data_IF_209892089646
#
_entry.id   IF_209892089646
#
_cell.length_a   1.000
_cell.length_b   1.000
_cell.length_c   1.000
_cell.angle_alpha   90.00
_cell.angle_beta   90.00
_cell.angle_gamma   90.00
#
_symmetry.space_group_name_H-M   'P 1'
#
loop_
_entity.id
_entity.type
_entity.pdbx_description
1 polymer ?
#
# COMPACT_ATOMS: atom_id res chain seq x y z
N UNK A 1 11.30 1.17 -7.92
CA UNK A 1 10.26 0.69 -8.48
C UNK A 1 9.69 -0.29 -7.03
N UNK A 2 10.41 -1.27 -7.22
CA UNK A 2 10.27 -2.18 -6.60
C UNK A 2 9.91 -2.41 -4.86
N UNK A 3 10.32 -1.27 -4.73
CA UNK A 3 10.33 -0.96 -3.26
C UNK A 3 9.06 -0.14 -2.67
N UNK A 4 8.59 0.15 -3.62
CA UNK A 4 7.18 0.93 -3.53
C UNK A 4 5.90 -0.20 -3.47
N UNK A 5 6.37 -0.87 -4.31
CA UNK A 5 5.22 -2.35 -4.35
C UNK A 5 5.15 -2.88 -2.80
N UNK A 6 6.30 -3.13 -2.36
CA UNK A 6 7.08 -3.59 -1.05
C UNK A 6 6.33 -3.25 -0.21
N UNK A 7 5.91 -1.85 -0.24
CA UNK A 7 5.21 -1.19 0.67
C UNK A 7 3.76 -1.37 1.04
N UNK A 8 3.27 -1.84 -0.32
CA UNK A 8 1.90 -1.64 -0.12
C UNK A 8 1.21 -3.24 0.61
N UNK A 9 0.28 -3.43 1.18
CA UNK A 9 0.03 -5.04 1.66
C UNK A 9 -1.62 -5.28 0.57
N UNK A 10 -1.88 -6.49 0.94
CA UNK A 10 -3.06 -6.74 0.40
C UNK A 10 -3.93 -7.12 1.02
N UNK A 11 -4.95 -7.00 1.66
CA UNK A 11 -5.91 -6.78 2.51
C UNK A 11 -7.25 -7.98 1.83
N UNK A 12 -6.94 -9.25 1.82
CA UNK A 12 -8.56 -9.73 1.09
C UNK A 12 -9.77 -9.67 1.93
N UNK A 13 -11.12 -9.50 1.06
CA UNK A 13 -12.42 -9.04 1.80
C UNK A 13 -12.23 -7.93 2.70
N UNK A 14 -12.11 -7.33 2.55
CA UNK A 14 -11.87 -5.62 3.74
C UNK A 14 -12.68 -4.19 2.20
N UNK A 15 -13.52 -3.50 2.97
CA UNK A 15 -14.52 -4.00 4.05
C UNK A 15 -15.45 -4.87 3.68
N UNK A 16 -15.34 -5.41 2.31
CA UNK A 16 -16.62 -6.36 2.58
C UNK A 16 -16.29 -7.82 1.53
N UNK A 17 -16.66 -8.53 1.40
CA UNK A 17 -16.35 -10.18 0.68
C UNK A 17 -16.44 -9.38 -0.45
N UNK A 18 -15.34 -10.07 -1.00
CA UNK A 18 -14.67 -10.38 -2.43
C UNK A 18 -13.93 -9.06 -2.85
N UNK A 19 -13.78 -8.08 -2.21
CA UNK A 19 -12.88 -7.28 -2.41
C UNK A 19 -11.43 -7.36 -2.18
N UNK A 20 -10.63 -7.12 -3.22
CA UNK A 20 -8.91 -7.05 -2.65
C UNK A 20 -8.35 -5.59 -2.18
N UNK A 21 -8.26 -5.78 -1.08
CA UNK A 21 -8.07 -4.02 -0.46
C UNK A 21 -6.21 -3.68 -0.58
N UNK A 22 -5.99 -2.70 -1.25
CA UNK A 22 -4.44 -2.32 -1.39
C UNK A 22 -4.45 -1.56 -0.35
N UNK A 23 -3.12 -1.67 1.22
CA UNK A 23 -3.03 -0.59 1.96
C UNK A 23 -2.08 0.34 1.78
N UNK A 24 -2.10 1.00 1.09
CA UNK A 24 -1.04 2.10 0.87
C UNK A 24 -0.69 2.96 2.12
N UNK A 25 -1.02 2.83 3.54
CA UNK A 25 -0.71 3.35 4.74
C UNK A 25 0.91 3.17 5.18
N UNK A 26 1.43 2.04 4.88
CA UNK A 26 2.86 2.33 4.99
C UNK A 26 3.45 2.69 4.04
N UNK A 27 3.21 2.88 3.01
CA UNK A 27 3.89 4.15 1.60
C UNK A 27 3.80 5.28 2.50
N UNK A 28 2.80 5.80 2.92
CA UNK A 28 2.34 7.00 3.13
C UNK A 28 3.39 7.75 4.31
N UNK A 29 3.06 6.70 5.47
CA UNK A 29 3.82 6.98 6.75
C UNK A 29 5.37 6.90 6.78
N UNK A 30 6.15 5.89 4.77
CA UNK A 30 7.41 6.78 5.23
C UNK A 30 7.91 7.30 4.72
N UNK A 31 8.19 8.46 5.12
CA UNK A 31 8.62 9.83 4.46
C UNK A 31 9.80 9.96 3.01
N UNK A 32 10.34 8.96 2.94
CA UNK A 32 11.38 8.70 1.71
C UNK A 32 10.54 7.53 1.14
N UNK A 33 9.50 6.75 1.23
CA UNK A 33 9.03 6.25 0.16
C UNK A 33 7.67 6.97 -0.66
N UNK A 34 7.31 7.95 0.59
CA UNK A 34 6.05 9.01 -0.22
C UNK A 34 6.87 10.12 -1.20
N UNK A 35 8.09 10.38 -0.64
CA UNK A 35 8.30 11.45 -1.84
C UNK A 35 9.48 10.85 -2.80
N UNK A 36 9.90 9.56 -2.89
CA UNK A 36 9.77 8.47 -4.30
C UNK A 36 8.18 8.19 -5.09
N UNK A 37 7.47 8.48 -4.56
CA UNK A 37 6.09 7.90 -5.42
C UNK A 37 5.51 9.34 -5.75
N UNK A 38 6.11 10.11 -5.96
CA UNK A 38 5.90 11.27 -6.78
C UNK A 38 6.20 12.33 -7.93
#
# INVERSE_FOLDING_TARGET
>A
MKELYDAIRTIPDFPKRGVLFRDITPLIKNNVLFSKSI
#
